data_IF_457862997798
#
_entry.id   IF_457862997798
#
_cell.length_a   1.000
_cell.length_b   1.000
_cell.length_c   1.000
_cell.angle_alpha   90.00
_cell.angle_beta   90.00
_cell.angle_gamma   90.00
#
_symmetry.space_group_name_H-M   'P 1'
#
loop_
_entity.id
_entity.type
_entity.pdbx_description
1 polymer ?
#
# COMPACT_ATOMS: atom_id res chain seq x y z
N UNK A 1 0.56 -11.03 26.83
CA UNK A 1 -0.65 -10.92 26.12
C UNK A 1 -0.44 -9.81 25.13
N UNK A 2 -1.15 -9.70 24.03
CA UNK A 2 -0.49 -8.58 23.11
C UNK A 2 -0.97 -7.61 23.58
N UNK A 3 -1.75 -6.38 24.32
CA UNK A 3 -1.83 -5.47 24.88
C UNK A 3 -0.85 -4.97 25.61
N UNK A 4 0.16 -6.22 26.44
CA UNK A 4 1.01 -5.84 27.35
C UNK A 4 2.60 -5.80 26.57
N UNK A 5 2.65 -6.03 25.25
CA UNK A 5 3.52 -5.87 24.35
C UNK A 5 4.01 -4.33 24.48
N UNK A 6 4.99 -4.07 24.65
CA UNK A 6 5.59 -2.58 24.05
C UNK A 6 5.81 -2.63 22.86
N UNK A 7 6.21 -3.48 21.88
CA UNK A 7 6.02 -3.02 20.56
C UNK A 7 4.40 -2.56 20.09
N UNK A 8 3.47 -3.81 20.86
CA UNK A 8 2.53 -2.93 19.92
C UNK A 8 1.73 -1.54 20.65
N UNK A 9 2.50 -0.86 21.23
CA UNK A 9 2.08 0.77 21.54
C UNK A 9 2.05 1.68 20.09
N UNK A 10 3.02 1.27 19.04
CA UNK A 10 2.42 1.70 17.85
C UNK A 10 1.75 0.91 16.90
N UNK A 11 0.25 1.10 16.52
CA UNK A 11 -0.40 0.26 15.99
C UNK A 11 -0.95 0.71 14.56
N UNK A 12 -0.64 0.16 13.68
CA UNK A 12 -0.75 1.01 12.42
C UNK A 12 -1.28 -0.37 11.60
N UNK A 13 -3.01 -0.39 11.07
CA UNK A 13 -3.49 -0.96 10.82
C UNK A 13 -3.97 -1.11 9.62
N UNK A 14 -3.44 -2.01 8.45
CA UNK A 14 -3.19 -1.68 6.96
C UNK A 14 -4.88 -2.75 6.33
N UNK A 15 -5.61 -1.95 5.42
CA UNK A 15 -6.51 -2.32 5.11
C UNK A 15 -6.42 -2.76 4.08
N UNK A 16 -6.70 -4.23 4.33
CA UNK A 16 -6.55 -5.36 2.79
C UNK A 16 -8.08 -5.61 2.02
N UNK A 17 -8.52 -4.72 1.32
CA UNK A 17 -9.57 -5.16 0.98
C UNK A 17 -9.56 -6.12 -0.57
N UNK A 18 -8.77 -6.01 -0.65
CA UNK A 18 -8.29 -7.43 -2.12
C UNK A 18 -8.35 -8.63 -1.74
N UNK A 19 -7.64 -8.83 -0.70
CA UNK A 19 -7.32 -10.26 -0.52
C UNK A 19 -7.74 -10.76 0.68
N UNK A 20 -8.66 -12.09 0.88
CA UNK A 20 -8.77 -12.98 2.23
C UNK A 20 -8.07 -13.82 2.35
N UNK A 21 -7.94 -14.51 3.56
CA UNK A 21 -7.53 -15.27 4.29
C UNK A 21 -7.56 -16.18 3.52
N UNK A 22 -6.08 -17.67 3.18
CA UNK A 22 -6.30 -18.63 2.07
C UNK A 22 -6.23 -19.65 3.15
N UNK A 23 -7.36 -20.83 3.23
CA UNK A 23 -7.73 -21.73 3.30
C UNK A 23 -8.65 -21.27 5.22
N UNK A 24 -8.94 -22.47 6.01
CA UNK A 24 -9.68 -22.46 7.05
C UNK A 24 -8.04 -21.99 7.99
N UNK A 25 -8.63 -21.05 8.70
CA UNK A 25 -7.49 -20.53 9.80
C UNK A 25 -7.12 -21.86 10.39
N UNK A 26 -5.80 -21.64 10.22
CA UNK A 26 -4.79 -22.66 10.80
C UNK A 26 -4.94 -22.34 12.49
N UNK A 27 -5.53 -22.69 13.09
CA UNK A 27 -5.36 -22.27 14.68
C UNK A 27 -3.69 -22.57 14.88
N UNK A 28 -3.15 -21.44 14.75
CA UNK A 28 -1.90 -21.07 15.56
C UNK A 28 -0.82 -20.66 13.62
N UNK A 29 -1.37 -19.39 13.01
CA UNK A 29 -1.28 -18.57 12.09
C UNK A 29 0.17 -17.71 12.76
N UNK A 30 0.95 -17.59 12.40
CA UNK A 30 2.12 -17.03 13.68
C UNK A 30 1.99 -16.81 14.99
N UNK A 31 2.98 -17.33 15.89
CA UNK A 31 2.57 -17.33 17.58
C UNK A 31 3.05 -16.04 17.89
N UNK A 32 3.36 -14.66 16.92
CA UNK A 32 3.72 -13.53 16.85
C UNK A 32 2.63 -12.79 16.50
N UNK A 33 1.39 -12.65 17.26
CA UNK A 33 0.53 -11.32 16.89
C UNK A 33 1.27 -10.23 16.81
N UNK A 34 1.25 -8.92 16.13
CA UNK A 34 1.54 -7.89 16.63
C UNK A 34 1.12 -6.68 15.73
N UNK A 35 0.37 -5.70 16.48
CA UNK A 35 -0.07 -4.71 16.01
C UNK A 35 0.42 -3.48 15.20
N UNK A 36 1.57 -3.94 15.11
CA UNK A 36 2.73 -2.70 14.31
C UNK A 36 2.85 -3.67 12.81
N UNK A 37 2.12 -2.69 11.87
CA UNK A 37 1.59 -2.68 10.38
C UNK A 37 0.91 -4.30 10.44
N UNK A 38 -0.58 -4.25 11.01
CA UNK A 38 -1.37 -5.38 11.04
C UNK A 38 -2.14 -5.44 9.80
N UNK A 39 -2.25 -5.98 8.74
CA UNK A 39 -2.63 -6.36 7.97
C UNK A 39 -4.06 -6.93 7.91
N UNK A 40 -5.28 -6.08 8.04
CA UNK A 40 -6.52 -6.53 8.22
C UNK A 40 -7.36 -7.27 6.80
N UNK A 41 -7.68 -7.98 6.77
CA UNK A 41 -7.53 -8.39 5.38
C UNK A 41 -9.64 -8.86 5.45
N UNK A 42 -10.22 -8.54 4.12
CA UNK A 42 -11.58 -7.78 4.24
C UNK A 42 -12.38 -9.01 4.49
N UNK A 43 -12.29 -10.44 5.11
CA UNK A 43 -13.10 -10.87 5.67
C UNK A 43 -12.97 -11.18 7.13
N UNK A 44 -11.61 -10.48 7.58
CA UNK A 44 -11.67 -10.27 9.13
C UNK A 44 -12.10 -9.26 9.62
N UNK A 45 -12.71 -8.44 8.38
CA UNK A 45 -13.17 -6.88 8.86
C UNK A 45 -14.68 -7.49 8.29
N UNK A 46 -15.18 -8.35 7.59
CA UNK A 46 -16.54 -9.25 7.67
C UNK A 46 -16.96 -9.80 9.13
N UNK A 47 -15.92 -10.35 9.70
CA UNK A 47 -15.97 -11.34 11.11
C UNK A 47 -16.17 -10.10 12.09
N UNK A 48 -15.45 -9.46 11.95
CA UNK A 48 -15.56 -8.38 12.81
C UNK A 48 -16.79 -6.70 12.66
N UNK A 49 -17.38 -6.94 11.93
CA UNK A 49 -18.52 -6.08 11.57
C UNK A 49 -18.32 -4.99 11.44
N UNK A 50 -16.92 -5.03 10.92
CA UNK A 50 -16.61 -3.42 10.64
C UNK A 50 -17.76 -2.33 9.80
N UNK A 51 -17.20 -0.63 9.66
CA UNK A 51 -18.00 -0.45 8.28
C UNK A 51 -17.87 -0.14 7.16
N UNK A 52 -17.20 -1.36 6.86
CA UNK A 52 -16.47 -1.67 5.42
C UNK A 52 -16.70 -0.72 4.26
N UNK A 53 -17.68 -0.43 4.37
CA UNK A 53 -18.78 0.44 3.45
C UNK A 53 -18.22 1.48 3.37
N UNK A 54 -18.05 3.20 4.90
CA UNK A 54 -17.52 3.84 4.64
C UNK A 54 -16.12 4.17 4.58
N UNK A 55 -15.41 3.04 4.55
CA UNK A 55 -13.87 2.88 4.11
C UNK A 55 -13.66 2.90 3.03
N UNK A 56 -14.47 1.93 1.69
CA UNK A 56 -14.58 1.47 0.54
C UNK A 56 -14.81 3.18 -0.29
N UNK A 57 -15.89 3.74 0.69
CA UNK A 57 -16.47 5.39 -0.03
C UNK A 57 -15.39 6.31 0.06
N UNK A 58 -14.86 6.28 1.31
CA UNK A 58 -13.46 7.14 1.79
C UNK A 58 -12.57 7.08 0.80
N UNK A 59 -11.98 5.69 0.39
CA UNK A 59 -11.07 5.25 -0.25
C UNK A 59 -11.44 5.45 -2.24
N UNK A 60 -12.33 5.46 -2.45
CA UNK A 60 -13.27 5.78 -3.54
C UNK A 60 -12.98 7.36 -4.27
N UNK A 61 -13.61 8.29 -3.11
CA UNK A 61 -13.22 9.65 -3.21
C UNK A 61 -11.90 9.98 -3.21
N UNK A 62 -11.04 9.43 -2.33
CA UNK A 62 -9.20 9.42 -2.70
C UNK A 62 -8.71 9.61 -3.78
N UNK A 63 -9.14 8.09 -4.28
CA UNK A 63 -8.17 8.02 -5.75
C UNK A 63 -8.57 8.39 -6.43
N UNK A 64 -10.42 8.60 -6.35
CA UNK A 64 -10.52 9.96 -7.58
C UNK A 64 -9.89 11.34 -7.60
N UNK A 65 -9.92 11.66 -6.67
CA UNK A 65 -8.92 13.26 -6.19
C UNK A 65 -7.97 12.80 -6.80
N UNK A 66 -6.94 11.52 -6.57
CA UNK A 66 -5.75 11.88 -6.94
C UNK A 66 -5.56 11.55 -8.38
N UNK A 67 -6.03 10.48 -8.81
CA UNK A 67 -6.43 10.55 -10.32
C UNK A 67 -6.56 12.19 -11.56
N UNK A 68 -7.86 12.54 -10.73
CA UNK A 68 -8.63 13.54 -12.01
C UNK A 68 -8.38 14.78 -11.22
N UNK A 69 -7.97 15.45 -10.38
CA UNK A 69 -7.72 16.59 -9.54
C UNK A 69 -6.10 17.10 -9.69
N UNK A 70 -5.81 16.06 -9.20
CA UNK A 70 -4.26 15.73 -8.90
C UNK A 70 -2.98 15.92 -9.72
N UNK A 71 -3.97 14.59 -10.58
CA UNK A 71 -3.06 14.34 -12.02
C UNK A 71 -2.53 12.92 -11.52
N UNK A 72 -2.37 12.43 -10.87
CA UNK A 72 -1.54 11.30 -10.04
C UNK A 72 -1.92 9.94 -10.39
N UNK A 73 -0.79 8.68 -10.56
CA UNK A 73 -1.17 7.62 -10.74
C UNK A 73 -1.82 6.58 -9.68
N UNK A 74 -1.45 7.51 -8.44
CA UNK A 74 -1.63 6.27 -7.14
C UNK A 74 -1.12 5.14 -6.91
N UNK A 75 -0.03 5.33 -7.35
CA UNK A 75 1.19 3.78 -7.23
C UNK A 75 1.71 4.08 -5.86
N UNK A 76 1.57 2.58 -5.26
CA UNK A 76 1.48 2.28 -4.27
C UNK A 76 1.41 3.28 -2.80
N UNK A 77 0.42 3.73 -2.84
CA UNK A 77 -0.27 4.35 -1.83
C UNK A 77 -1.26 3.58 -0.88
N UNK A 78 -1.24 3.58 0.06
CA UNK A 78 -1.19 2.63 1.54
C UNK A 78 -2.96 3.19 2.14
N UNK A 79 -3.34 2.33 2.71
CA UNK A 79 -4.60 3.09 3.28
C UNK A 79 -5.00 2.33 4.76
N UNK A 80 -4.88 3.52 6.07
CA UNK A 80 -4.51 2.48 6.77
C UNK A 80 -5.26 3.14 8.55
N UNK A 81 -5.87 2.25 9.24
CA UNK A 81 -6.81 2.93 9.99
C UNK A 81 -5.50 3.37 11.40
N UNK A 82 -5.71 4.27 11.46
CA UNK A 82 -4.76 4.97 13.02
C UNK A 82 -6.15 5.33 13.98
N UNK A 83 -5.27 5.30 15.42
CA UNK A 83 -6.28 5.49 16.61
C UNK A 83 -5.78 6.89 16.66
N UNK A 84 -6.85 8.14 16.82
CA UNK A 84 -6.25 9.40 18.22
C UNK A 84 -6.97 9.67 18.63
N UNK A 85 -6.98 10.43 20.05
CA UNK A 85 -7.95 10.44 21.23
C UNK A 85 -9.35 11.18 20.64
N UNK A 86 -10.18 11.38 21.27
CA UNK A 86 -11.73 11.88 21.01
C UNK A 86 -11.01 13.69 21.10
N UNK A 87 -10.35 13.65 21.87
CA UNK A 87 -10.08 15.15 22.26
C UNK A 87 -8.97 15.80 21.41
N UNK A 88 -8.73 14.97 20.46
CA UNK A 88 -7.53 15.42 19.91
C UNK A 88 -7.16 16.47 18.54
N UNK A 89 -8.68 16.32 17.98
CA UNK A 89 -9.15 17.26 16.51
C UNK A 89 -9.36 18.52 18.14
N UNK A 90 -9.78 18.82 19.15
CA UNK A 90 -10.02 19.61 19.37
C UNK A 90 -8.59 20.75 19.69
N UNK A 91 -7.73 21.70 18.55
CA UNK A 91 -7.07 22.62 19.12
C UNK A 91 -8.24 23.54 19.66
N UNK A 92 -8.28 24.02 21.14
CA UNK A 92 -8.97 23.97 21.65
C UNK A 92 -8.47 25.93 21.69
N UNK A 93 -7.16 26.04 21.78
CA UNK A 93 -6.64 27.32 21.93
C UNK A 93 -5.09 27.48 21.10
N UNK A 94 -5.41 27.84 19.95
CA UNK A 94 -3.64 28.42 18.96
C UNK A 94 -3.12 28.80 20.05
N UNK A 95 -1.83 29.20 19.98
CA UNK A 95 -1.10 29.85 20.60
C UNK A 95 -0.92 30.94 19.30
N UNK A 96 -0.94 32.24 20.29
CA UNK A 96 -0.71 33.41 19.62
C UNK A 96 0.79 33.67 19.12
N UNK A 97 0.98 34.35 17.24
CA UNK A 97 1.96 34.01 16.54
C UNK A 97 2.98 34.60 17.32
N UNK A 98 3.14 36.05 18.45
CA UNK A 98 3.98 36.53 19.18
C UNK A 98 4.64 35.38 20.39
N UNK A 99 3.31 34.25 20.51
CA UNK A 99 4.34 33.39 21.77
C UNK A 99 5.26 32.54 20.56
N UNK A 100 4.64 32.09 19.49
CA UNK A 100 5.33 30.84 18.62
C UNK A 100 6.77 31.67 18.01
N UNK A 101 6.56 32.98 17.99
CA UNK A 101 8.53 33.64 17.55
C UNK A 101 9.01 33.35 18.75
N UNK A 102 8.72 33.23 19.70
CA UNK A 102 9.48 33.21 21.14
C UNK A 102 9.77 31.44 21.61
N UNK A 103 9.47 30.68 20.53
CA UNK A 103 9.86 29.48 20.96
C UNK A 103 11.12 29.07 19.99
N UNK A 104 12.53 27.96 20.78
CA UNK A 104 13.29 27.49 20.05
C UNK A 104 12.66 26.31 18.67
N UNK A 105 13.19 26.61 17.60
CA UNK A 105 12.98 26.46 16.82
C UNK A 105 13.03 24.37 17.36
N UNK A 106 11.71 23.82 16.46
CA UNK A 106 11.39 22.28 16.58
C UNK A 106 10.98 22.29 17.73
N UNK A 107 10.40 22.95 18.70
CA UNK A 107 9.51 23.23 19.71
C UNK A 107 8.33 22.60 19.23
N UNK A 108 7.73 21.55 19.61
CA UNK A 108 6.55 20.89 19.38
C UNK A 108 5.56 21.74 20.36
N UNK A 109 4.22 22.72 19.73
CA UNK A 109 2.93 23.39 20.12
C UNK A 109 2.32 22.39 20.39
N UNK A 110 2.17 21.40 20.04
CA UNK A 110 1.06 20.50 20.12
C UNK A 110 0.41 20.22 21.35
N UNK A 111 0.98 20.31 22.23
CA UNK A 111 0.66 19.64 23.93
C UNK A 111 0.22 21.08 24.21
N UNK A 112 1.01 22.55 24.06
CA UNK A 112 0.44 23.55 24.31
C UNK A 112 -1.06 23.85 23.18
N UNK A 113 -1.20 23.41 22.42
CA UNK A 113 -2.84 23.72 21.42
C UNK A 113 -3.70 23.11 21.97
N UNK A 114 -3.43 21.80 22.58
CA UNK A 114 -4.48 20.81 22.50
C UNK A 114 -4.49 20.74 24.08
N UNK A 115 -3.83 21.16 24.88
CA UNK A 115 -3.98 21.58 26.64
C UNK A 115 -4.86 20.27 27.12
N UNK A 116 -4.87 19.04 26.87
CA UNK A 116 -5.55 17.96 27.19
C UNK A 116 -4.19 16.30 27.46
N UNK A 117 -4.20 15.94 28.71
CA UNK A 117 -3.48 14.36 29.01
C UNK A 117 -4.79 13.94 28.03
N UNK A 118 -3.71 12.71 26.95
CA UNK A 118 -4.85 12.66 26.04
C UNK A 118 -5.62 11.52 26.22
N UNK A 119 -6.87 11.35 26.60
CA UNK A 119 -8.02 10.28 27.07
C UNK A 119 -7.81 9.04 25.71
N UNK A 120 -6.81 8.45 26.13
CA UNK A 120 -6.66 7.09 25.13
C UNK A 120 -7.87 5.98 25.32
N UNK A 121 -9.14 6.04 26.17
CA UNK A 121 -10.19 5.42 26.53
C UNK A 121 -10.98 6.07 25.33
N UNK A 122 -11.22 6.96 25.08
CA UNK A 122 -11.96 7.96 24.21
C UNK A 122 -11.68 8.21 22.80
N UNK A 123 -11.16 7.07 21.89
CA UNK A 123 -10.49 7.03 20.95
C UNK A 123 -11.41 7.34 19.49
N UNK A 124 -11.01 7.91 18.61
CA UNK A 124 -11.10 7.96 16.98
C UNK A 124 -10.65 6.92 16.13
N UNK A 125 -11.51 6.51 15.58
CA UNK A 125 -10.34 5.68 14.18
C UNK A 125 -10.94 6.44 13.11
N UNK A 126 -9.60 6.88 12.55
CA UNK A 126 -9.54 7.53 11.47
C UNK A 126 -8.69 6.65 10.57
N UNK A 127 -9.35 6.97 8.77
CA UNK A 127 -8.57 6.29 7.89
C UNK A 127 -7.47 7.10 7.26
N UNK A 128 -6.75 7.02 7.14
CA UNK A 128 -4.91 7.62 6.77
C UNK A 128 -4.94 6.92 5.45
N UNK A 129 -4.43 7.99 4.31
CA UNK A 129 -3.87 7.61 3.17
C UNK A 129 -2.01 8.01 3.44
N UNK A 130 -1.36 7.07 2.87
CA UNK A 130 0.12 7.10 3.15
C UNK A 130 1.26 6.75 2.50
N UNK A 131 1.99 6.95 1.93
CA UNK A 131 3.21 6.17 0.84
C UNK A 131 3.30 6.88 -0.62
N UNK A 132 3.33 8.08 -0.18
CA UNK A 132 3.28 8.87 -2.06
C UNK A 132 4.59 8.76 -2.76
N UNK A 133 5.71 7.89 -2.38
CA UNK A 133 7.05 8.01 -2.94
C UNK A 133 6.89 7.80 -4.17
N UNK A 134 6.41 6.49 -4.46
CA UNK A 134 6.21 5.58 -5.94
C UNK A 134 5.33 6.32 -6.56
N UNK A 135 4.57 7.01 -6.28
CA UNK A 135 3.44 8.22 -7.13
C UNK A 135 4.38 8.98 -8.48
N UNK A 136 3.38 8.92 -9.73
CA UNK A 136 4.10 9.39 -11.13
C UNK A 136 2.88 10.28 -11.26
N UNK A 137 2.85 11.42 -12.09
CA UNK A 137 2.31 11.69 -12.96
C UNK A 137 1.06 11.58 -14.18
N UNK A 138 0.33 11.64 -14.08
CA UNK A 138 -0.79 11.08 -15.36
C UNK A 138 -1.17 11.96 -16.00
N UNK A 139 -1.19 11.45 -17.78
CA UNK A 139 -1.72 12.52 -18.20
C UNK A 139 -3.35 12.35 -18.48
N UNK A 140 -4.03 13.52 -18.73
CA UNK A 140 -5.62 13.36 -18.83
C UNK A 140 -6.33 12.75 -20.37
N UNK A 141 -5.90 11.77 -20.56
CA UNK A 141 -6.08 11.14 -21.72
C UNK A 141 -6.51 9.45 -21.28
N UNK A 142 -6.47 8.29 -22.84
CA UNK A 142 -6.42 7.11 -22.46
C UNK A 142 -4.78 6.32 -21.64
N UNK A 143 -3.41 7.33 -22.40
CA UNK A 143 -2.35 6.60 -21.37
C UNK A 143 -1.96 6.88 -20.25
N UNK A 144 -2.65 8.23 -19.58
CA UNK A 144 -3.01 8.36 -18.13
C UNK A 144 -3.62 7.21 -17.53
N UNK A 145 -5.14 7.21 -18.00
CA UNK A 145 -5.71 6.15 -17.46
C UNK A 145 -4.94 4.82 -17.24
N UNK A 146 -4.43 4.21 -18.22
CA UNK A 146 -3.66 2.94 -18.52
C UNK A 146 -2.87 2.86 -16.97
N UNK A 147 -2.03 4.28 -17.11
CA UNK A 147 -1.01 4.12 -15.76
C UNK A 147 -2.03 3.92 -14.56
N UNK A 148 -2.84 4.56 -14.05
CA UNK A 148 -3.58 4.80 -13.57
C UNK A 148 -3.99 3.26 -12.87
N UNK A 149 -4.73 2.00 -13.95
CA UNK A 149 -5.31 1.12 -13.85
C UNK A 149 -4.12 0.07 -13.38
N UNK A 150 -2.94 0.47 -14.56
CA UNK A 150 -1.13 -0.45 -13.66
C UNK A 150 -1.03 -0.65 -12.09
N UNK A 151 -0.95 1.49 -11.81
CA UNK A 151 -1.12 1.54 -10.19
C UNK A 151 -1.99 0.81 -9.17
N UNK A 152 -3.38 0.94 -9.57
CA UNK A 152 -4.53 0.05 -9.19
C UNK A 152 -4.48 -1.15 -9.24
N UNK A 153 -3.83 -2.01 -10.37
CA UNK A 153 -3.86 -3.77 -9.97
C UNK A 153 -2.36 -3.67 -9.40
N UNK A 154 -1.60 -3.07 -9.35
CA UNK A 154 -0.17 -3.46 -8.63
C UNK A 154 -0.72 -3.27 -6.70
N UNK A 155 -1.57 -1.99 -6.92
CA UNK A 155 -2.33 -1.98 -5.33
C UNK A 155 -2.89 -3.11 -4.96
N UNK A 156 -3.16 -3.85 -5.75
CA UNK A 156 -3.99 -5.12 -5.04
C UNK A 156 -4.45 -5.59 -3.89
N UNK A 157 -3.37 -5.80 -3.23
CA UNK A 157 -3.64 -6.11 -1.51
C UNK A 157 -4.57 -5.06 -0.70
N UNK A 158 -4.53 -3.43 -1.20
CA UNK A 158 -5.28 -3.07 -0.36
C UNK A 158 -7.30 -2.64 -0.96
N UNK A 159 -6.94 -2.68 -2.59
CA UNK A 159 -7.94 -1.53 -3.25
C UNK A 159 -9.22 -2.99 -3.23
N UNK A 160 -10.67 -2.75 -3.20
CA UNK A 160 -11.66 -3.44 -3.11
C UNK A 160 -11.28 -4.04 -4.57
N UNK A 161 -11.86 -5.36 -5.03
CA UNK A 161 -11.58 -6.20 -6.39
C UNK A 161 -13.31 -6.57 -6.45
N UNK A 162 -13.46 -6.82 -8.11
CA UNK A 162 -14.60 -7.35 -8.73
C UNK A 162 -13.91 -8.71 -8.83
N UNK A 163 -15.12 -9.49 -8.81
CA UNK A 163 -15.34 -10.86 -8.84
C UNK A 163 -14.35 -11.95 -8.35
N UNK A 164 -14.49 -11.33 -6.80
CA UNK A 164 -14.01 -11.98 -5.65
C UNK A 164 -14.94 -13.23 -5.38
N UNK A 165 -16.27 -13.65 -6.09
CA UNK A 165 -16.96 -14.46 -6.09
C UNK A 165 -17.25 -14.77 -4.60
N UNK A 166 -18.06 -13.80 -4.02
CA UNK A 166 -18.18 -13.57 -2.76
C UNK A 166 -19.21 -12.57 -2.42
N UNK A 167 -20.30 -12.10 -2.20
CA UNK A 167 -21.37 -11.36 -1.87
C UNK A 167 -20.97 -10.05 -0.84
N UNK A 168 -19.98 -10.13 -0.05
CA UNK A 168 -19.35 -9.17 0.70
C UNK A 168 -18.28 -8.58 -0.17
N UNK A 169 -17.74 -9.16 -0.68
CA UNK A 169 -16.50 -8.33 -1.84
C UNK A 169 -17.74 -7.51 -2.91
N UNK A 170 -18.23 -8.24 -3.11
CA UNK A 170 -19.09 -7.84 -4.40
C UNK A 170 -19.81 -6.35 -3.83
N UNK A 171 -20.27 -6.30 -3.25
CA UNK A 171 -20.50 -5.23 -2.45
C UNK A 171 -19.80 -4.31 -2.28
N UNK A 172 -18.95 -4.32 -1.29
CA UNK A 172 -17.34 -3.62 -1.27
C UNK A 172 -17.14 -2.84 -2.64
N UNK A 173 -17.02 -3.69 -4.06
CA UNK A 173 -16.50 -3.49 -5.03
C UNK A 173 -18.22 -2.64 -5.82
N UNK A 174 -19.00 -2.70 -5.68
CA UNK A 174 -19.79 -2.19 -6.28
C UNK A 174 -20.10 -0.70 -5.85
N UNK A 175 -20.25 -0.34 -4.42
CA UNK A 175 -19.97 0.80 -3.72
C UNK A 175 -18.67 1.87 -4.35
N UNK A 176 -17.26 1.07 -4.00
CA UNK A 176 -16.59 1.71 -4.35
C UNK A 176 -16.42 2.34 -5.66
N UNK A 177 -16.64 1.06 -6.55
CA UNK A 177 -16.65 1.61 -8.18
C UNK A 177 -18.16 2.87 -8.41
N UNK A 178 -19.15 2.62 -7.56
CA UNK A 178 -20.07 3.68 -7.83
C UNK A 178 -19.34 5.41 -7.13
N UNK A 179 -18.91 5.54 -5.90
CA UNK A 179 -18.65 6.13 -5.27
C UNK A 179 -17.62 6.75 -6.35
N UNK A 180 -16.52 6.21 -6.67
CA UNK A 180 -15.51 6.70 -7.17
C UNK A 180 -15.90 7.48 -8.87
N UNK A 181 -17.34 6.48 -9.43
CA UNK A 181 -17.70 7.44 -10.61
C UNK A 181 -18.12 8.62 -10.33
N UNK A 182 -19.07 8.99 -9.23
CA UNK A 182 -19.38 9.73 -8.75
C UNK A 182 -18.73 11.11 -8.37
N UNK A 183 -17.67 10.89 -8.02
CA UNK A 183 -16.49 12.07 -7.53
C UNK A 183 -15.74 12.28 -8.89
N UNK A 184 -15.47 11.00 -9.37
CA UNK A 184 -14.52 11.42 -10.70
C UNK A 184 -15.18 12.04 -12.13
N UNK A 185 -16.56 12.20 -12.02
CA UNK A 185 -17.36 12.98 -13.03
C UNK A 185 -17.76 14.55 -12.09
N UNK A 186 -17.79 14.46 -10.82
CA UNK A 186 -17.60 15.96 -10.63
C UNK A 186 -16.48 16.95 -10.73
N UNK A 187 -15.34 16.34 -10.81
CA UNK A 187 -14.01 16.83 -10.68
C UNK A 187 -13.75 16.93 -12.21
N UNK A 188 -14.95 15.85 -12.99
CA UNK A 188 -14.23 16.43 -14.84
C UNK A 188 -15.00 17.01 -15.48
N UNK A 189 -16.47 17.09 -14.62
CA UNK A 189 -17.16 17.84 -15.83
C UNK A 189 -16.96 19.22 -16.43
N UNK A 190 -18.02 19.01 -17.76
CA UNK A 190 -17.22 20.21 -18.65
C UNK A 190 -15.93 19.84 -19.40
N UNK A 191 -14.75 19.06 -19.01
CA UNK A 191 -14.17 19.21 -19.20
C UNK A 191 -13.90 18.12 -20.47
N UNK A 192 -13.01 17.87 -21.63
CA UNK A 192 -12.61 16.76 -22.57
C UNK A 192 -11.99 15.10 -21.79
N UNK A 193 -12.44 15.47 -20.80
CA UNK A 193 -12.02 14.24 -19.49
C UNK A 193 -13.15 13.89 -18.93
N UNK A 194 -14.20 14.39 -19.27
CA UNK A 194 -15.15 13.48 -18.68
C UNK A 194 -15.83 12.13 -18.94
N UNK A 195 -15.28 11.62 -19.33
CA UNK A 195 -15.09 10.01 -19.88
C UNK A 195 -14.16 9.08 -18.88
N UNK A 196 -12.83 9.77 -18.43
CA UNK A 196 -11.82 9.08 -18.25
C UNK A 196 -12.05 8.02 -16.52
N UNK A 197 -12.92 8.85 -15.94
CA UNK A 197 -13.06 8.08 -14.66
C UNK A 197 -14.13 6.86 -14.38
N UNK A 198 -14.93 6.54 -16.24
CA UNK A 198 -15.26 5.36 -16.56
C UNK A 198 -14.20 4.64 -17.33
N UNK A 199 -13.71 4.77 -18.02
CA UNK A 199 -12.72 4.42 -18.82
C UNK A 199 -11.48 3.58 -17.79
N UNK A 200 -11.45 3.99 -16.59
CA UNK A 200 -10.45 3.39 -15.47
C UNK A 200 -10.97 2.44 -14.76
N UNK A 201 -12.89 2.36 -14.53
CA UNK A 201 -13.46 1.56 -13.82
C UNK A 201 -13.52 0.44 -14.54
N UNK A 202 -13.86 0.93 -16.12
CA UNK A 202 -14.07 -0.95 -16.77
C UNK A 202 -12.19 -1.18 -17.79
N UNK A 203 -11.64 -0.80 -17.10
CA UNK A 203 -10.46 -0.62 -17.62
C UNK A 203 -9.86 -1.84 -16.87
N UNK A 204 -10.01 -1.37 -15.00
CA UNK A 204 -9.80 -2.38 -14.07
C UNK A 204 -10.55 -3.72 -13.89
N UNK A 205 -11.98 -3.69 -14.48
CA UNK A 205 -12.64 -4.86 -14.67
C UNK A 205 -12.12 -6.21 -15.49
N UNK A 206 -12.25 -5.05 -16.87
CA UNK A 206 -11.52 -5.79 -17.76
C UNK A 206 -9.90 -6.59 -17.76
N UNK A 207 -9.39 -5.70 -17.19
CA UNK A 207 -8.03 -6.80 -16.61
C UNK A 207 -8.27 -7.74 -15.28
N UNK A 208 -9.17 -7.39 -14.65
CA UNK A 208 -9.42 -8.64 -13.26
C UNK A 208 -10.18 -9.52 -13.55
N UNK A 209 -10.82 -9.70 -15.03
CA UNK A 209 -12.04 -10.46 -15.49
C UNK A 209 -11.17 -12.08 -15.61
N UNK A 210 -12.03 -12.88 -15.13
CA UNK A 210 -11.55 -14.22 -15.02
C UNK A 210 -11.30 -14.90 -16.49
N UNK A 211 -10.41 -15.49 -16.28
CA UNK A 211 -9.99 -16.33 -18.14
C UNK A 211 -11.17 -17.11 -19.02
N UNK A 212 -12.57 -17.15 -17.87
CA UNK A 212 -13.92 -17.99 -18.57
C UNK A 212 -14.25 -17.17 -19.41
N UNK A 213 -14.31 -15.54 -19.14
CA UNK A 213 -15.32 -14.48 -19.22
C UNK A 213 -14.38 -13.54 -21.06
N UNK A 214 -13.11 -14.56 -21.59
CA UNK A 214 -12.92 -13.72 -22.30
C UNK A 214 -13.63 -14.90 -23.61
N UNK A 215 -14.08 -13.42 -24.78
CA UNK A 215 -14.28 -13.78 -25.86
C UNK A 215 -13.29 -14.77 -26.80
N UNK A 216 -13.90 -16.25 -27.52
CA UNK A 216 -12.39 -17.21 -27.99
C UNK A 216 -12.02 -16.34 -29.18
N UNK A 217 -10.69 -16.56 -28.99
CA UNK A 217 -9.97 -15.81 -29.96
C UNK A 217 -9.94 -16.71 -31.28
N UNK A 218 -10.76 -16.03 -32.33
CA UNK A 218 -10.97 -16.53 -33.19
C UNK A 218 -9.41 -16.96 -34.16
N UNK A 219 -9.18 -18.96 -33.55
CA UNK A 219 -8.40 -19.37 -34.44
C UNK A 219 -8.49 -19.03 -35.78
N UNK A 220 -7.48 -18.17 -36.59
CA UNK A 220 -7.21 -18.22 -38.10
C UNK A 220 -7.01 -19.92 -38.79
N UNK A 221 -7.92 -20.61 -39.15
CA UNK A 221 -7.92 -21.91 -39.43
C UNK A 221 -6.99 -21.78 -40.66
N UNK A 222 -5.72 -22.49 -40.82
CA UNK A 222 -4.94 -22.95 -41.61
C UNK A 222 -5.38 -24.09 -42.09
N UNK A 223 -6.08 -24.68 -43.19
CA UNK A 223 -6.76 -25.89 -43.81
C UNK A 223 -5.51 -26.59 -44.27
N UNK A 224 -5.37 -27.56 -43.37
CA UNK A 224 -3.86 -28.38 -44.17
C UNK A 224 -5.37 -29.79 -44.50
N UNK A 225 -5.04 -29.76 -45.96
CA UNK A 225 -5.63 -31.01 -46.89
C UNK A 225 -4.92 -31.96 -46.83
N UNK A 226 -5.08 -33.01 -46.78
CA UNK A 226 -5.25 -34.70 -47.33
C UNK A 226 -4.89 -34.64 -48.49
N UNK A 227 -3.80 -34.97 -49.13
CA UNK A 227 -3.82 -36.26 -50.37
C UNK A 227 -2.47 -36.92 -50.62
N UNK A 228 -2.22 -38.25 -51.05
CA UNK A 228 -1.43 -38.82 -50.84
C UNK A 228 -0.54 -38.94 -52.39
N UNK A 229 1.03 -39.67 -52.14
CA UNK A 229 1.67 -40.42 -52.80
C UNK A 229 1.72 -40.29 -54.55
N UNK A 230 3.03 -39.72 -54.98
CA UNK A 230 3.46 -40.61 -55.37
C UNK A 230 4.80 -40.25 -56.48
N UNK A 231 5.75 -40.81 -56.06
CA UNK A 231 6.99 -41.41 -57.52
C UNK A 231 7.85 -40.54 -57.82
N UNK A 232 8.90 -40.55 -57.84
CA UNK A 232 10.35 -40.73 -58.66
C UNK A 232 11.02 -39.67 -59.30
N UNK A 233 12.48 -40.06 -58.87
CA UNK A 233 13.62 -39.76 -59.65
C UNK A 233 14.30 -38.32 -59.38
N UNK A 234 15.73 -38.41 -59.27
CA UNK A 234 17.34 -37.81 -59.40
C UNK A 234 17.52 -36.84 -58.18
N UNK A 235 18.89 -36.97 -58.41
CA UNK A 235 20.42 -37.72 -57.69
C UNK A 235 20.80 -35.73 -57.18
N UNK A 236 21.68 -36.60 -56.10
CA UNK A 236 22.76 -35.93 -55.13
C UNK A 236 23.77 -34.70 -55.88
N UNK A 237 24.07 -33.73 -55.46
CA UNK A 237 25.72 -34.03 -54.75
C UNK A 237 25.59 -32.34 -53.83
N UNK A 238 26.30 -33.25 -52.59
CA UNK A 238 27.50 -32.38 -51.94
C UNK A 238 27.44 -31.35 -50.92
N UNK A 239 27.65 -31.69 -49.44
CA UNK A 239 28.08 -30.53 -48.54
C UNK A 239 29.66 -29.83 -49.11
N UNK A 240 29.58 -28.98 -48.30
CA UNK A 240 30.81 -28.78 -47.76
C UNK A 240 30.65 -28.47 -46.13
N UNK A 241 30.81 -28.93 -45.17
CA UNK A 241 31.23 -28.80 -43.83
C UNK A 241 32.34 -27.88 -43.84
N UNK A 242 31.91 -26.62 -42.73
CA UNK A 242 33.03 -26.25 -42.15
C UNK A 242 32.17 -25.50 -40.80
N UNK A 243 32.79 -24.58 -39.80
CA UNK A 243 33.44 -25.38 -39.01
C UNK A 243 33.15 -23.99 -37.25
N UNK A 244 33.41 -25.29 -36.41
CA UNK A 244 33.07 -24.61 -35.13
C UNK A 244 34.20 -24.32 -34.76
N UNK A 245 33.83 -22.78 -33.99
CA UNK A 245 35.22 -21.91 -33.69
C UNK A 245 34.80 -21.37 -32.57
N UNK A 246 35.36 -21.93 -30.91
CA UNK A 246 35.18 -21.37 -29.81
C UNK A 246 36.23 -20.33 -29.89
N UNK A 247 36.27 -18.87 -29.39
CA UNK A 247 36.69 -18.01 -29.02
C UNK A 247 36.18 -17.56 -28.00
N UNK A 248 37.03 -16.99 -26.67
CA UNK A 248 37.26 -16.74 -25.28
C UNK A 248 37.49 -15.03 -25.57
N UNK A 249 37.17 -14.14 -24.48
CA UNK A 249 37.82 -12.21 -24.23
C UNK A 249 36.70 -12.17 -24.32
N UNK A 250 36.43 -11.35 -23.78
CA UNK A 250 37.11 -10.57 -22.00
C UNK A 250 35.96 -9.74 -21.35
N UNK A 251 35.95 -9.88 -19.81
CA UNK A 251 35.42 -8.72 -19.20
C UNK A 251 36.74 -8.85 -17.82
N UNK A 252 37.54 -7.80 -17.48
CA UNK A 252 38.54 -7.45 -16.56
C UNK A 252 37.14 -6.75 -15.13
N UNK A 253 37.48 -7.45 -13.81
CA UNK A 253 36.83 -7.17 -12.91
C UNK A 253 37.27 -5.76 -12.28
N UNK A 254 36.49 -4.45 -12.10
CA UNK A 254 36.90 -3.59 -11.17
C UNK A 254 37.27 -3.85 -9.68
N UNK A 255 38.10 -3.56 -9.19
CA UNK A 255 38.65 -3.54 -7.83
C UNK A 255 38.28 -2.59 -7.00
N UNK A 256 38.39 -3.32 -5.43
CA UNK A 256 38.17 -2.85 -4.15
C UNK A 256 38.97 -1.01 -3.95
N UNK A 257 38.29 -0.13 -3.53
CA UNK A 257 39.15 1.08 -2.55
C UNK A 257 38.72 0.88 -1.41
N UNK A 258 39.25 0.69 -0.25
CA UNK A 258 39.14 0.59 1.05
C UNK A 258 40.28 1.80 1.45
N UNK A 259 40.04 2.90 1.96
CA UNK A 259 40.53 3.28 2.92
C UNK A 259 40.16 4.79 3.58
N UNK A 260 40.44 4.83 4.51
CA UNK A 260 40.01 6.67 4.96
C UNK A 260 39.55 6.41 6.67
N UNK A 261 40.84 5.82 7.42
CA UNK A 261 40.73 5.66 9.02
C UNK A 261 41.65 6.81 9.52
N UNK A 262 41.15 7.83 10.31
CA UNK A 262 41.93 8.97 11.44
C UNK A 262 40.49 8.71 12.49
N UNK A 263 41.01 8.17 13.75
CA UNK A 263 42.55 8.54 14.32
C UNK A 263 41.54 9.96 15.39
N UNK A 264 41.72 9.94 16.77
CA UNK A 264 42.02 9.12 17.44
C UNK A 264 41.51 9.97 19.18
N UNK A 265 41.28 9.35 20.34
CA UNK A 265 41.18 9.55 21.67
C UNK A 265 39.95 9.34 22.06
N UNK A 266 39.58 8.63 23.35
CA UNK A 266 40.39 8.08 23.99
C UNK A 266 39.57 8.97 25.47
N UNK A 267 38.81 7.77 26.30
CA UNK A 267 38.66 8.16 27.80
C UNK A 267 37.52 7.42 28.55
N UNK A 268 37.99 6.20 29.19
CA UNK A 268 37.39 5.46 30.40
C UNK A 268 37.76 6.00 31.60
N UNK A 269 36.17 6.41 32.19
CA UNK A 269 36.62 6.53 34.00
C UNK A 269 34.59 6.78 33.69
N UNK A 270 34.07 6.40 34.43
CA UNK A 270 34.02 5.52 35.24
C UNK A 270 32.44 4.89 36.11
N UNK A 271 32.43 3.47 36.72
CA UNK A 271 31.28 3.51 37.49
C UNK A 271 31.72 4.16 38.86
N UNK A 272 30.92 5.03 39.87
CA UNK A 272 30.74 4.37 40.83
C UNK A 272 29.70 4.31 41.77
N UNK A 273 29.58 2.73 42.43
CA UNK A 273 29.12 2.82 43.87
C UNK A 273 27.43 3.08 44.48
N UNK A 274 26.83 2.00 44.50
CA UNK A 274 25.78 2.33 45.85
C UNK A 274 26.49 2.84 46.99
N UNK A 275 25.78 3.54 47.55
CA UNK A 275 25.76 3.72 49.15
C UNK A 275 24.61 4.41 49.73
N UNK A 276 24.48 4.36 51.12
CA UNK A 276 22.77 4.13 51.92
C UNK A 276 22.06 4.77 52.26
N UNK A 277 20.58 4.55 52.24
CA UNK A 277 19.88 4.38 53.59
C UNK A 277 19.62 5.80 53.75
N UNK A 278 18.21 6.79 53.98
CA UNK A 278 17.80 7.15 55.19
C UNK A 278 16.05 6.73 55.67
N UNK A 279 16.51 5.86 56.65
CA UNK A 279 14.89 5.85 57.01
C UNK A 279 14.44 7.00 57.71
N UNK A 280 13.12 7.11 58.68
CA UNK A 280 13.12 7.61 59.18
C UNK A 280 11.79 8.99 59.83
N UNK A 281 10.95 8.81 60.14
CA UNK A 281 9.51 9.67 60.74
C UNK A 281 8.61 9.92 59.61
N UNK A 282 7.48 9.01 60.11
CA UNK A 282 6.54 8.90 61.42
C UNK A 282 5.89 9.73 61.97
N UNK A 283 4.63 9.70 61.64
CA UNK A 283 3.76 10.22 61.88
C UNK A 283 2.37 9.97 61.88
N UNK A 284 1.67 9.68 62.79
CA UNK A 284 0.14 8.80 63.49
C UNK A 284 -0.37 10.56 64.55
N UNK A 285 -1.35 10.22 64.94
CA UNK A 285 -1.86 11.22 65.72
C UNK A 285 -2.89 11.97 64.88
N UNK A 286 -4.32 11.99 64.97
CA UNK A 286 -5.30 11.28 65.54
C UNK A 286 -6.34 10.99 64.27
#
# INVERSE_FOLDING_TARGET
>A
MAKSDASNKDCLVRLFFGRKRYGASRPGGSRLFSLRNYKLRVDQMEDLQLDADEYVVSMADALAIMHWRTKIDAMDVEFVLGSTPFDHNAVRRPPPLQDIVRLTPGTSTFERATNTAPNFKKRIVSLWLLDFDACGPITMNTAGVNQAIKAFIENEPYCPRPYMKDTYSERLWRIFSQRYLETGRKITAGSPSQSLPRQFIQGVMAKLSPPDQLPPRQATGTVLGMSESSGTRGPIPQQPQQQQQQQLSNRTPSRRGQDGQRGGRGSTVGSSKKGPGNRGQGRGYR
#
